data_IF_192183180170
#
_entry.id   IF_192183180170
#
_cell.length_a   1.000
_cell.length_b   1.000
_cell.length_c   1.000
_cell.angle_alpha   90.00
_cell.angle_beta   90.00
_cell.angle_gamma   90.00
#
_symmetry.space_group_name_H-M   'P 1'
#
loop_
_entity.id
_entity.type
_entity.pdbx_description
1 polymer ?
#
# COMPACT_ATOMS: atom_id res chain seq x y z
N UNK A 1 64.76 -68.44 24.17
CA UNK A 1 66.01 -67.82 23.86
C UNK A 1 66.44 -68.43 22.94
N UNK A 2 67.08 -67.30 21.88
CA UNK A 2 67.78 -67.49 20.57
C UNK A 2 66.78 -68.36 19.92
N UNK A 3 66.13 -67.38 18.66
CA UNK A 3 66.33 -66.52 17.40
C UNK A 3 67.02 -66.70 15.97
N UNK A 4 65.88 -66.58 15.35
CA UNK A 4 67.30 -66.38 13.75
C UNK A 4 66.08 -66.25 12.55
N UNK A 5 65.28 -65.48 11.83
CA UNK A 5 65.37 -65.04 10.54
C UNK A 5 66.70 -64.94 9.72
N UNK A 6 66.45 -65.29 8.72
CA UNK A 6 65.61 -64.20 7.71
C UNK A 6 65.46 -64.64 6.03
N UNK A 7 64.75 -63.85 5.20
CA UNK A 7 65.27 -63.52 4.29
C UNK A 7 64.97 -64.54 2.53
N UNK A 8 64.03 -64.06 2.08
CA UNK A 8 63.84 -63.64 0.75
C UNK A 8 64.56 -64.06 -0.36
N UNK A 9 63.94 -65.18 -1.63
CA UNK A 9 64.16 -64.75 -2.86
C UNK A 9 62.86 -65.26 -4.11
N UNK A 10 62.61 -63.60 -4.53
CA UNK A 10 61.65 -63.77 -5.91
C UNK A 10 62.56 -64.44 -6.90
N UNK A 11 62.08 -64.97 -7.80
CA UNK A 11 61.76 -64.18 -9.54
C UNK A 11 60.84 -64.28 -10.51
N UNK A 12 60.60 -62.89 -11.30
CA UNK A 12 59.73 -63.00 -13.26
C UNK A 12 58.49 -63.10 -13.27
N UNK A 13 58.36 -62.12 -13.84
CA UNK A 13 57.65 -61.67 -14.91
C UNK A 13 57.96 -62.10 -15.99
N UNK A 14 57.07 -62.56 -16.90
CA UNK A 14 57.28 -63.28 -17.96
C UNK A 14 56.25 -63.30 -18.84
N UNK A 15 55.76 -62.18 -20.10
CA UNK A 15 55.24 -62.18 -21.17
C UNK A 15 53.53 -61.97 -20.84
N UNK A 16 53.23 -60.65 -21.64
CA UNK A 16 52.99 -60.06 -23.19
C UNK A 16 52.33 -60.87 -23.76
N UNK A 17 51.27 -60.23 -24.16
CA UNK A 17 50.76 -59.74 -25.59
C UNK A 17 48.91 -60.55 -26.41
N UNK A 18 48.44 -59.90 -26.82
CA UNK A 18 47.32 -59.51 -27.66
C UNK A 18 46.76 -60.36 -28.37
N UNK A 19 45.29 -60.35 -28.14
CA UNK A 19 44.62 -60.50 -29.63
C UNK A 19 43.39 -60.16 -29.13
N UNK A 20 42.97 -58.91 -30.06
CA UNK A 20 41.92 -58.18 -30.26
C UNK A 20 40.29 -59.25 -30.83
N UNK A 21 39.13 -58.46 -30.48
CA UNK A 21 38.21 -59.04 -31.33
C UNK A 21 36.88 -59.84 -30.39
N UNK A 22 35.98 -59.75 -30.33
CA UNK A 22 34.96 -58.74 -30.89
C UNK A 22 33.28 -59.34 -30.33
N UNK A 23 32.20 -58.19 -30.10
CA UNK A 23 30.88 -58.25 -30.08
C UNK A 23 30.15 -59.13 -28.55
N UNK A 24 29.49 -58.25 -27.95
CA UNK A 24 28.55 -57.80 -27.94
C UNK A 24 27.44 -58.65 -26.80
N UNK A 25 27.64 -58.77 -25.53
CA UNK A 25 26.02 -58.59 -24.83
C UNK A 25 25.58 -59.97 -25.21
N UNK A 26 25.32 -60.58 -24.04
CA UNK A 26 24.14 -61.17 -23.65
C UNK A 26 24.08 -60.78 -22.07
N UNK A 27 22.86 -59.95 -21.29
CA UNK A 27 21.87 -60.24 -19.93
C UNK A 27 23.33 -60.53 -18.97
N UNK A 28 23.28 -59.60 -18.19
CA UNK A 28 23.85 -59.57 -16.65
C UNK A 28 22.89 -60.65 -15.76
N UNK A 29 23.06 -61.26 -15.42
CA UNK A 29 22.41 -62.01 -14.44
C UNK A 29 22.34 -61.56 -13.10
N UNK A 30 21.58 -60.83 -11.98
CA UNK A 30 21.47 -60.29 -10.92
C UNK A 30 22.81 -59.90 -9.98
N UNK A 31 22.52 -58.32 -9.67
CA UNK A 31 23.17 -57.45 -8.95
C UNK A 31 22.42 -56.28 -8.85
N UNK A 32 21.91 -55.62 -7.78
CA UNK A 32 21.89 -55.64 -6.04
C UNK A 32 20.81 -54.97 -5.79
N UNK A 33 21.36 -55.19 -4.02
CA UNK A 33 20.00 -55.05 -3.50
C UNK A 33 20.13 -53.87 -2.45
N UNK A 34 20.84 -52.19 -3.12
CA UNK A 34 21.61 -50.97 -2.40
C UNK A 34 20.83 -50.12 -3.08
N UNK A 35 19.27 -50.34 -3.45
CA UNK A 35 18.31 -48.91 -3.87
C UNK A 35 16.79 -48.48 -3.33
N UNK A 36 17.31 -48.73 -2.13
CA UNK A 36 15.78 -48.69 -1.28
C UNK A 36 15.68 -47.87 -0.15
N UNK A 37 16.87 -46.72 -0.13
CA UNK A 37 17.03 -45.87 0.80
C UNK A 37 16.80 -44.46 0.88
N UNK A 38 16.15 -44.44 -0.06
CA UNK A 38 15.64 -42.74 -0.44
C UNK A 38 14.41 -42.27 -0.84
N UNK A 39 13.55 -43.42 -0.04
CA UNK A 39 11.74 -43.00 -0.41
C UNK A 39 11.35 -42.59 0.79
N UNK A 40 11.71 -42.73 2.04
CA UNK A 40 11.50 -42.41 3.12
C UNK A 40 11.46 -40.96 3.79
N UNK A 41 11.93 -39.82 3.25
CA UNK A 41 12.05 -38.58 3.96
C UNK A 41 11.36 -37.80 2.61
N UNK A 42 9.81 -37.55 2.18
CA UNK A 42 9.33 -36.86 1.53
C UNK A 42 8.06 -36.17 2.19
N UNK A 43 7.46 -36.43 2.87
CA UNK A 43 5.91 -36.52 3.10
C UNK A 43 6.18 -35.56 4.81
N UNK A 44 6.92 -34.33 4.66
CA UNK A 44 6.52 -33.13 5.73
C UNK A 44 6.64 -32.20 4.91
N UNK A 45 5.50 -32.25 4.33
CA UNK A 45 5.05 -30.71 3.37
C UNK A 45 4.11 -29.84 4.43
N UNK A 46 5.19 -29.46 5.26
CA UNK A 46 3.83 -28.29 6.12
C UNK A 46 3.42 -27.93 5.29
N UNK A 47 1.64 -27.91 5.09
CA UNK A 47 0.90 -27.38 5.25
C UNK A 47 1.22 -25.86 5.82
N UNK A 48 1.40 -24.54 5.30
CA UNK A 48 1.50 -23.70 6.10
C UNK A 48 0.20 -23.25 5.79
N UNK A 49 -0.97 -22.84 6.00
CA UNK A 49 -1.82 -22.53 5.56
C UNK A 49 -1.53 -20.19 5.02
N UNK A 50 -2.07 -20.34 3.77
CA UNK A 50 -1.53 -19.02 3.49
C UNK A 50 -1.92 -17.79 4.51
N UNK A 51 -0.67 -17.39 5.28
CA UNK A 51 -1.20 -16.80 6.19
C UNK A 51 -1.98 -15.27 5.75
N UNK A 52 -2.84 -15.12 6.04
CA UNK A 52 -3.15 -13.89 5.90
C UNK A 52 -2.89 -12.97 6.47
N UNK A 53 -1.94 -12.37 5.95
CA UNK A 53 -0.96 -11.05 6.83
C UNK A 53 -2.25 -9.91 6.37
N UNK A 54 -3.54 -9.89 7.40
CA UNK A 54 -4.43 -8.75 7.18
C UNK A 54 -3.50 -7.50 7.54
N UNK A 55 -3.55 -6.84 5.86
CA UNK A 55 -2.81 -5.45 6.36
C UNK A 55 -3.14 -4.77 7.73
N UNK A 56 -2.43 -4.40 8.37
CA UNK A 56 -2.84 -3.67 9.51
C UNK A 56 -2.68 -2.59 8.80
N UNK A 57 -3.34 -2.02 8.61
CA UNK A 57 -3.63 -0.44 8.36
C UNK A 57 -2.86 0.28 8.86
N UNK A 58 -1.70 1.18 8.55
CA UNK A 58 -1.03 2.14 9.23
C UNK A 58 -2.07 3.16 9.72
N UNK A 59 -2.39 3.54 10.53
CA UNK A 59 -2.56 4.77 11.45
C UNK A 59 -2.97 6.25 10.88
N UNK A 60 -3.67 5.99 9.95
CA UNK A 60 -3.66 7.45 9.51
C UNK A 60 -3.30 8.45 10.12
N UNK A 61 -2.36 9.92 9.77
CA UNK A 61 -2.18 11.17 10.35
C UNK A 61 -3.74 12.07 10.20
N UNK A 62 -4.11 12.71 11.19
CA UNK A 62 -5.29 13.33 11.50
C UNK A 62 -4.94 14.91 12.11
N UNK A 63 -5.19 15.85 10.56
CA UNK A 63 -5.39 17.20 10.89
C UNK A 63 -6.32 18.02 10.68
N UNK A 64 -6.63 19.22 11.55
CA UNK A 64 -7.72 19.56 12.08
C UNK A 64 -7.24 20.79 11.41
N UNK A 65 -8.74 21.84 11.42
CA UNK A 65 -8.34 22.82 10.37
C UNK A 65 -10.00 23.90 11.18
N UNK A 66 -9.40 24.93 11.78
CA UNK A 66 -10.01 26.15 12.18
C UNK A 66 -10.37 27.46 11.19
N UNK A 67 -11.23 27.57 10.40
CA UNK A 67 -11.38 28.87 10.10
C UNK A 67 -10.98 30.22 10.77
N UNK A 68 -11.82 30.13 12.08
CA UNK A 68 -11.81 31.36 13.31
C UNK A 68 -10.29 31.20 13.81
N UNK A 69 -10.04 30.24 14.50
CA UNK A 69 -8.73 29.82 15.52
C UNK A 69 -7.47 29.60 15.06
N UNK A 70 -7.51 28.67 13.72
CA UNK A 70 -6.36 28.15 13.35
C UNK A 70 -5.68 29.45 12.73
N UNK A 71 -4.10 28.75 12.32
CA UNK A 71 -3.07 29.45 11.53
C UNK A 71 -2.72 28.08 10.75
N UNK A 72 -1.77 28.59 9.78
CA UNK A 72 -1.24 27.88 8.77
C UNK A 72 0.25 27.67 9.13
N UNK A 73 0.99 28.61 9.89
CA UNK A 73 2.26 28.09 10.76
C UNK A 73 2.14 26.93 11.54
N UNK A 74 0.92 26.66 12.12
CA UNK A 74 0.89 25.33 13.11
C UNK A 74 1.32 23.95 12.21
N UNK A 75 1.43 23.00 13.14
CA UNK A 75 1.43 21.72 12.33
C UNK A 75 0.82 20.93 12.11
N UNK A 76 -0.52 21.16 12.16
CA UNK A 76 -2.54 20.98 11.90
C UNK A 76 -2.43 19.80 13.13
N UNK A 77 -1.81 19.15 14.15
CA UNK A 77 -2.01 17.94 14.14
C UNK A 77 -3.03 17.50 15.35
N UNK A 78 -3.52 18.82 15.96
CA UNK A 78 -4.11 18.88 17.19
C UNK A 78 -5.35 19.91 16.86
N UNK A 79 -6.08 20.05 17.83
CA UNK A 79 -7.49 21.15 17.64
C UNK A 79 -6.73 22.09 18.05
N UNK A 80 -6.04 22.66 19.24
CA UNK A 80 -5.67 23.94 19.59
C UNK A 80 -4.37 23.94 18.80
N UNK A 81 -3.59 23.25 17.57
CA UNK A 81 -2.75 24.04 16.62
C UNK A 81 -3.32 23.42 15.10
N UNK A 82 -4.68 23.92 15.02
CA UNK A 82 -5.39 23.96 13.72
C UNK A 82 -5.11 24.59 12.64
N UNK A 83 -4.96 24.70 11.30
CA UNK A 83 -4.76 25.19 10.50
C UNK A 83 -5.48 25.75 10.01
N UNK A 84 -5.38 27.10 9.01
CA UNK A 84 -6.04 28.21 9.03
C UNK A 84 -7.22 27.61 7.45
N UNK A 85 -6.93 27.68 6.88
CA UNK A 85 -6.86 27.88 5.56
C UNK A 85 -7.10 26.77 4.37
N UNK A 86 -8.30 26.42 3.27
CA UNK A 86 -8.10 25.31 2.88
C UNK A 86 -6.96 25.33 1.57
N UNK A 87 -5.99 26.53 1.34
CA UNK A 87 -4.80 26.59 0.42
C UNK A 87 -4.03 25.74 1.36
N UNK A 88 -3.79 25.28 2.46
CA UNK A 88 -2.55 24.80 3.62
C UNK A 88 -3.25 23.09 3.16
N UNK A 89 -4.60 22.78 3.30
CA UNK A 89 -5.09 21.89 3.23
C UNK A 89 -4.64 21.28 1.69
N UNK A 90 -4.80 22.28 0.50
CA UNK A 90 -4.79 21.91 -0.79
C UNK A 90 -3.39 22.03 -1.33
N UNK A 91 -2.21 21.89 -0.58
CA UNK A 91 -0.91 22.62 -0.64
C UNK A 91 -0.52 20.59 -0.05
N UNK A 92 -0.99 20.35 1.12
CA UNK A 92 -0.40 18.64 1.24
C UNK A 92 -0.99 18.07 1.07
N UNK A 93 0.51 16.52 0.55
CA UNK A 93 -0.44 15.15 -0.08
C UNK A 93 -0.62 14.26 1.27
N UNK A 94 -1.86 14.02 1.19
CA UNK A 94 -2.32 13.10 2.23
C UNK A 94 -1.77 11.53 1.80
N UNK A 95 -1.88 10.69 2.68
CA UNK A 95 -1.60 9.34 2.46
C UNK A 95 -2.99 8.29 3.18
N UNK A 96 -2.66 7.41 2.37
CA UNK A 96 -4.02 6.19 2.75
C UNK A 96 -4.03 6.42 4.20
N UNK A 97 -5.84 6.46 4.84
CA UNK A 97 -5.77 6.29 6.04
C UNK A 97 -5.79 7.84 6.52
N UNK A 98 -5.02 8.78 6.14
CA UNK A 98 -5.45 10.01 7.05
C UNK A 98 -6.96 10.64 6.71
N UNK A 99 -6.87 12.19 7.97
CA UNK A 99 -8.15 12.32 8.24
C UNK A 99 -7.98 14.02 7.85
N UNK A 100 -8.76 14.45 7.43
CA UNK A 100 -8.98 16.05 7.72
C UNK A 100 -9.97 16.28 8.11
N UNK A 101 -9.95 16.84 9.48
CA UNK A 101 -11.19 17.26 10.20
C UNK A 101 -11.66 18.96 10.13
N UNK A 102 -12.56 19.15 9.38
CA UNK A 102 -12.76 20.73 9.63
C UNK A 102 -13.95 21.26 10.56
N UNK A 103 -13.71 22.34 11.35
CA UNK A 103 -14.03 22.71 12.89
C UNK A 103 -15.92 22.82 12.14
N UNK A 104 -16.69 22.25 13.15
CA UNK A 104 -17.70 22.89 12.93
C UNK A 104 -18.15 24.55 13.50
N UNK A 105 -19.01 24.85 12.78
CA UNK A 105 -19.28 26.20 12.63
C UNK A 105 -17.74 27.08 11.90
N UNK A 106 -16.99 26.57 11.30
CA UNK A 106 -16.07 26.94 10.58
C UNK A 106 -17.04 27.53 8.82
N UNK A 107 -16.38 28.64 8.37
CA UNK A 107 -16.73 28.86 6.97
C UNK A 107 -15.76 29.26 6.27
N UNK A 108 -15.26 28.85 4.88
CA UNK A 108 -14.32 29.14 4.17
C UNK A 108 -15.12 29.97 3.13
N UNK A 109 -15.00 31.41 2.39
CA UNK A 109 -15.52 31.64 1.65
C UNK A 109 -14.42 32.12 0.56
N UNK A 110 -14.89 31.54 -0.95
CA UNK A 110 -13.94 32.02 -2.39
C UNK A 110 -13.01 30.96 -2.01
N UNK A 111 -12.65 30.08 -0.80
CA UNK A 111 -11.70 29.17 -1.41
C UNK A 111 -11.97 28.16 -1.89
N UNK A 112 -10.85 27.22 -2.66
CA UNK A 112 -11.47 26.18 -3.10
C UNK A 112 -10.45 25.20 -2.48
N UNK A 113 -11.18 23.83 -2.11
CA UNK A 113 -10.41 22.70 -1.62
C UNK A 113 -10.24 21.75 -2.64
N UNK A 114 -9.00 21.62 -3.18
CA UNK A 114 -8.33 20.50 -4.07
C UNK A 114 -7.20 19.83 -3.36
N UNK A 115 -7.59 19.13 -2.32
CA UNK A 115 -6.61 18.00 -1.93
C UNK A 115 -5.73 17.17 -2.73
N UNK A 116 -4.37 17.19 -2.21
CA UNK A 116 -3.72 15.85 -2.67
C UNK A 116 -3.06 14.32 -2.32
N UNK A 117 -3.37 13.75 -3.12
CA UNK A 117 -3.04 12.11 -2.77
C UNK A 117 -4.13 11.68 -2.75
N UNK A 118 -4.16 9.95 -2.98
CA UNK A 118 -5.20 9.20 -2.46
C UNK A 118 -4.82 8.02 -1.65
N UNK A 119 -6.38 7.68 -1.17
CA UNK A 119 -6.09 6.50 -0.35
C UNK A 119 -6.05 5.06 -1.09
N UNK A 120 -6.05 4.08 -0.28
CA UNK A 120 -6.17 2.57 -0.64
C UNK A 120 -7.33 1.91 -0.11
N UNK A 121 -7.25 0.66 -0.97
CA UNK A 121 -8.52 -0.20 -0.54
C UNK A 121 -8.50 -0.82 1.13
N UNK A 122 -9.37 -0.16 2.23
CA UNK A 122 -9.34 -0.70 3.06
C UNK A 122 -8.59 0.58 4.10
N UNK A 123 -8.48 1.82 3.65
CA UNK A 123 -7.63 2.74 4.08
C UNK A 123 -7.67 3.99 3.34
N UNK A 124 -9.16 4.60 3.23
CA UNK A 124 -9.32 5.83 2.46
C UNK A 124 -8.75 7.00 3.40
N UNK A 125 -8.32 8.46 2.38
CA UNK A 125 -8.05 9.66 3.17
C UNK A 125 -9.71 9.86 3.20
N UNK A 126 -10.16 10.32 4.47
CA UNK A 126 -11.25 10.86 5.40
C UNK A 126 -11.41 12.81 5.08
N UNK A 127 -12.44 13.09 5.00
CA UNK A 127 -12.94 14.65 5.20
C UNK A 127 -14.22 14.03 5.97
N UNK A 128 -13.65 15.11 7.29
CA UNK A 128 -14.88 14.86 8.08
C UNK A 128 -14.77 16.21 8.96
N UNK A 129 -15.94 16.04 9.86
CA UNK A 129 -15.78 17.23 11.00
C UNK A 129 -15.44 17.14 12.42
N UNK A 130 -15.28 18.14 13.29
CA UNK A 130 -15.03 17.88 14.47
C UNK A 130 -15.59 19.25 15.12
N UNK A 131 -15.30 19.08 16.68
CA UNK A 131 -16.27 20.08 17.56
C UNK A 131 -17.83 20.20 17.37
N UNK A 132 -18.59 19.37 17.00
CA UNK A 132 -20.02 19.20 17.57
C UNK A 132 -20.86 18.61 15.61
N UNK A 133 -21.74 18.41 16.01
CA UNK A 133 -22.53 18.29 14.42
C UNK A 133 -23.66 19.41 13.59
N UNK A 134 -23.30 20.84 14.00
CA UNK A 134 -24.19 21.39 13.72
C UNK A 134 -23.75 22.65 14.69
N UNK A 135 -23.55 23.83 13.70
CA UNK A 135 -23.49 23.84 12.28
C UNK A 135 -22.36 23.15 11.53
N UNK A 136 -22.52 22.74 10.76
CA UNK A 136 -21.64 21.77 9.50
C UNK A 136 -20.31 22.90 9.00
N UNK A 137 -19.18 22.56 9.07
CA UNK A 137 -18.43 23.00 8.27
C UNK A 137 -18.69 23.46 7.12
N UNK A 138 -18.53 24.71 6.27
CA UNK A 138 -18.95 25.51 5.41
C UNK A 138 -18.19 25.47 4.76
N UNK A 139 -18.05 24.94 3.17
CA UNK A 139 -16.96 25.70 2.19
C UNK A 139 -18.16 26.01 1.01
N UNK A 140 -18.07 27.53 1.08
CA UNK A 140 -18.42 28.38 0.23
C UNK A 140 -17.71 29.21 -0.92
N UNK A 141 -17.98 28.28 -2.21
CA UNK A 141 -17.64 29.24 -3.64
C UNK A 141 -18.06 30.39 -3.91
N UNK A 142 -18.85 30.91 -2.89
CA UNK A 142 -19.90 32.10 -3.37
C UNK A 142 -19.86 32.64 -4.76
N UNK A 143 -19.90 31.65 -5.44
CA UNK A 143 -19.77 31.54 -7.15
C UNK A 143 -18.96 32.59 -7.73
N UNK A 144 -17.87 33.00 -7.64
CA UNK A 144 -16.42 33.36 -7.44
C UNK A 144 -15.07 32.36 -8.13
N UNK A 145 -15.31 31.11 -7.91
CA UNK A 145 -14.16 29.92 -7.99
C UNK A 145 -15.45 28.98 -8.86
N UNK A 146 -14.70 28.50 -10.02
CA UNK A 146 -15.14 26.93 -10.82
C UNK A 146 -16.18 25.86 -9.95
N UNK A 147 -15.06 25.46 -8.78
CA UNK A 147 -15.66 24.13 -8.30
C UNK A 147 -14.98 24.81 -6.96
N UNK A 148 -16.12 24.09 -5.93
CA UNK A 148 -15.99 24.32 -3.92
C UNK A 148 -14.39 23.03 -3.96
N UNK A 149 -15.06 22.07 -4.10
CA UNK A 149 -14.10 20.78 -4.13
C UNK A 149 -13.61 20.10 -5.46
N UNK A 150 -12.27 19.92 -5.52
CA UNK A 150 -12.06 19.52 -6.57
C UNK A 150 -10.41 18.03 -6.56
N UNK A 151 -10.81 17.41 -7.21
CA UNK A 151 -10.51 16.06 -6.91
C UNK A 151 -10.22 15.81 -8.21
N UNK A 152 -9.16 15.97 -9.13
CA UNK A 152 -8.16 15.20 -10.35
C UNK A 152 -7.23 14.05 -9.81
N UNK A 153 -7.68 12.94 -10.84
CA UNK A 153 -6.82 11.57 -10.41
C UNK A 153 -6.34 11.01 -9.50
N UNK A 154 -7.94 11.35 -8.31
CA UNK A 154 -7.80 11.44 -7.25
C UNK A 154 -8.39 9.75 -7.01
N UNK A 155 -8.15 8.89 -6.25
CA UNK A 155 -8.86 7.73 -5.62
C UNK A 155 -9.51 7.74 -4.08
N UNK A 156 -9.74 6.93 -3.26
CA UNK A 156 -10.49 6.32 -2.32
C UNK A 156 -10.74 7.36 -0.94
N UNK A 157 -11.66 8.41 -1.41
CA UNK A 157 -11.95 9.23 -0.87
C UNK A 157 -13.45 9.38 -0.19
N UNK A 158 -13.27 9.40 1.24
CA UNK A 158 -14.54 9.73 1.38
C UNK A 158 -15.03 10.98 2.68
N UNK A 159 -16.07 11.58 2.30
CA UNK A 159 -16.25 13.22 2.74
C UNK A 159 -17.21 12.77 3.21
N UNK A 160 -17.43 13.59 4.58
CA UNK A 160 -18.83 13.46 5.43
C UNK A 160 -19.00 14.75 6.28
N UNK A 161 -20.62 15.24 6.03
CA UNK A 161 -20.59 16.06 7.52
C UNK A 161 -20.02 17.51 7.01
N UNK A 162 -20.23 17.41 6.02
CA UNK A 162 -19.85 19.35 5.34
C UNK A 162 -21.42 19.78 4.67
N UNK A 163 -21.00 21.08 4.88
CA UNK A 163 -21.79 22.05 3.98
C UNK A 163 -20.86 22.43 2.47
N UNK A 164 -21.47 22.27 1.46
CA UNK A 164 -20.84 22.54 0.35
C UNK A 164 -21.63 23.99 -0.46
N UNK A 165 -21.23 24.71 -1.16
CA UNK A 165 -21.75 25.91 -1.89
C UNK A 165 -21.01 26.49 -2.51
N UNK A 166 -21.68 26.54 -4.07
CA UNK A 166 -20.86 27.75 -5.04
C UNK A 166 -21.73 28.53 -5.08
N UNK A 167 -22.73 28.73 -4.93
CA UNK A 167 -24.24 30.52 -5.34
C UNK A 167 -23.81 31.85 -5.29
N UNK A 168 -24.07 32.13 -6.47
CA UNK A 168 -23.23 33.75 -6.51
C UNK A 168 -24.39 34.33 -5.50
N UNK A 169 -24.19 35.28 -5.43
CA UNK A 169 -24.77 36.00 -4.75
C UNK A 169 -25.60 36.96 -5.61
N UNK A 170 -27.01 36.67 -5.51
CA UNK A 170 -28.00 37.54 -6.60
C UNK A 170 -28.09 36.66 -7.46
N UNK A 171 -27.78 35.11 -7.56
CA UNK A 171 -27.72 34.47 -8.94
C UNK A 171 -29.19 33.96 -9.19
N UNK A 172 -29.70 34.21 -10.54
CA UNK A 172 -31.19 33.82 -10.82
C UNK A 172 -31.50 32.63 -10.44
N UNK A 173 -32.62 32.03 -10.07
CA UNK A 173 -33.90 31.42 -9.38
C UNK A 173 -33.48 30.54 -10.47
N UNK A 174 -34.32 31.32 -12.18
CA UNK A 174 -33.79 30.14 -13.19
C UNK A 174 -33.08 29.53 -13.25
N UNK A 175 -32.68 27.96 -13.09
CA UNK A 175 -31.89 26.82 -13.61
C UNK A 175 -30.78 27.14 -14.74
N UNK A 176 -31.55 27.25 -15.85
CA UNK A 176 -31.10 27.67 -17.21
C UNK A 176 -29.95 28.76 -17.79
N UNK A 177 -30.32 29.51 -16.63
CA UNK A 177 -29.31 31.65 -16.19
C UNK A 177 -27.98 31.04 -15.29
N UNK A 178 -28.06 29.79 -14.87
CA UNK A 178 -27.12 29.39 -13.41
C UNK A 178 -25.68 29.48 -14.28
N UNK A 179 -24.39 30.17 -13.92
CA UNK A 179 -22.99 29.54 -14.49
C UNK A 179 -22.88 28.27 -14.31
N UNK A 180 -21.92 28.10 -14.91
CA UNK A 180 -21.44 26.51 -14.64
C UNK A 180 -20.47 26.39 -13.81
N UNK A 181 -21.21 26.31 -12.42
CA UNK A 181 -20.29 26.51 -11.00
C UNK A 181 -20.84 25.27 -10.12
N UNK A 182 -19.60 24.61 -9.43
CA UNK A 182 -19.76 23.19 -9.48
C UNK A 182 -19.55 23.42 -7.57
N UNK A 183 -20.37 22.34 -7.08
CA UNK A 183 -20.19 22.26 -5.86
C UNK A 183 -18.73 20.95 -5.80
N UNK A 184 -18.90 19.96 -6.09
CA UNK A 184 -17.63 18.90 -6.54
C UNK A 184 -17.45 19.00 -7.77
N UNK A 185 -16.28 18.75 -8.32
CA UNK A 185 -15.84 18.49 -9.27
C UNK A 185 -14.91 17.12 -9.50
N UNK A 186 -14.76 16.20 -9.91
CA UNK A 186 -13.82 14.89 -10.00
C UNK A 186 -14.05 14.80 -11.71
N UNK A 187 -12.65 15.11 -12.01
CA UNK A 187 -11.79 14.88 -13.41
C UNK A 187 -10.58 13.82 -13.17
N UNK A 188 -10.12 13.71 -14.18
CA UNK A 188 -9.04 12.68 -14.45
C UNK A 188 -9.43 10.91 -15.01
#
# INVERSE_FOLDING_TARGET
MKAHSPELREPLEGGRNLSTAMLKQHGIRNISFTMVLVIILSMFSAIVPPSVFASAGAAGTTYYVDSAGGDDGNDGLSEEAAWKTLTKVSETTFQPGDRILLKAGSEWTGEQLHPLGSGAEGSPITIDSYGGASPKPKLNGAGVIDSVVEFYNQQYWDIHNLEITNTAAGAPQDPSKLADLRGMHVTG
#
